data_IF_351271141453
#
_entry.id   IF_351271141453
#
_cell.length_a   1.000
_cell.length_b   1.000
_cell.length_c   1.000
_cell.angle_alpha   90.00
_cell.angle_beta   90.00
_cell.angle_gamma   90.00
#
_symmetry.space_group_name_H-M   'P 1'
#
loop_
_entity.id
_entity.type
_entity.pdbx_description
1 polymer ?
#
# COMPACT_ATOMS: atom_id res chain seq x y z
N UNK A 1 6.26 -1.13 9.36
CA UNK A 1 7.36 -1.98 8.95
C UNK A 1 7.53 -3.36 9.65
N UNK A 2 8.08 -4.18 9.48
CA UNK A 2 8.69 -5.61 10.33
C UNK A 2 10.25 -5.22 11.03
N UNK A 3 10.09 -6.16 12.41
CA UNK A 3 11.45 -5.47 12.77
C UNK A 3 12.54 -6.33 11.91
N UNK A 4 12.79 -7.10 11.23
CA UNK A 4 13.79 -7.28 10.19
C UNK A 4 14.13 -6.44 9.21
N UNK A 5 13.06 -5.23 8.73
CA UNK A 5 13.20 -4.12 7.85
C UNK A 5 14.04 -3.07 8.36
N UNK A 6 13.36 -3.07 9.45
CA UNK A 6 13.86 -1.62 10.70
C UNK A 6 15.46 -2.25 10.84
N UNK A 7 15.59 -3.35 11.48
CA UNK A 7 16.85 -4.14 11.48
C UNK A 7 17.69 -3.87 10.45
N UNK A 8 17.31 -4.19 9.24
CA UNK A 8 18.41 -3.77 7.95
C UNK A 8 18.87 -2.30 7.60
N UNK A 9 17.58 -1.54 7.72
CA UNK A 9 17.73 0.12 7.85
C UNK A 9 19.03 0.16 9.15
N UNK A 10 18.99 -0.11 10.25
CA UNK A 10 19.67 0.08 11.05
C UNK A 10 20.86 -0.17 10.68
N UNK A 11 20.97 -1.04 10.47
CA UNK A 11 22.81 -1.92 10.00
C UNK A 11 23.29 -0.97 8.88
N UNK A 12 22.61 -0.32 7.49
CA UNK A 12 22.74 0.37 6.82
C UNK A 12 23.51 1.48 7.33
N UNK A 13 22.54 2.20 8.04
CA UNK A 13 22.88 3.81 9.14
C UNK A 13 24.03 3.76 9.86
N UNK A 14 24.45 2.31 10.41
CA UNK A 14 25.32 2.46 11.26
C UNK A 14 26.43 1.88 10.73
N UNK A 15 26.27 1.32 9.38
CA UNK A 15 27.67 1.19 8.22
C UNK A 15 28.12 2.86 7.81
N UNK A 16 26.86 3.47 7.52
CA UNK A 16 27.37 5.09 6.87
C UNK A 16 27.55 5.95 7.66
N UNK A 17 27.66 5.22 9.36
CA UNK A 17 27.51 6.49 10.22
C UNK A 17 26.91 7.55 10.40
N UNK A 18 25.36 7.33 9.87
CA UNK A 18 24.28 7.95 9.38
C UNK A 18 24.12 8.98 10.74
N UNK A 19 24.22 8.21 11.95
CA UNK A 19 24.00 9.03 13.35
C UNK A 19 25.14 9.81 14.02
N UNK A 20 26.11 9.57 13.29
CA UNK A 20 27.26 10.08 13.94
C UNK A 20 27.79 11.43 12.86
N UNK A 21 26.81 11.12 11.76
CA UNK A 21 27.37 12.35 10.91
C UNK A 21 27.01 13.60 11.34
N UNK A 22 27.17 15.11 11.72
CA UNK A 22 26.72 16.00 12.12
C UNK A 22 26.21 16.75 11.19
N UNK A 23 26.29 16.81 9.67
CA UNK A 23 25.85 16.97 8.74
C UNK A 23 24.25 16.42 8.70
N UNK A 24 23.65 15.09 8.77
CA UNK A 24 22.82 14.02 8.66
C UNK A 24 21.76 14.15 9.77
N UNK A 25 20.97 14.53 9.07
CA UNK A 25 19.67 14.02 10.00
C UNK A 25 18.82 13.38 9.95
N UNK A 26 18.32 11.79 10.52
CA UNK A 26 17.66 10.72 9.87
C UNK A 26 16.86 11.40 10.76
N UNK A 27 14.99 11.35 10.10
CA UNK A 27 14.11 11.48 10.78
C UNK A 27 12.78 9.94 10.05
N UNK A 28 11.73 9.97 10.50
CA UNK A 28 10.57 9.20 10.52
C UNK A 28 9.40 9.86 10.95
N UNK A 29 8.22 9.88 9.49
CA UNK A 29 7.13 10.54 9.63
C UNK A 29 5.92 9.33 9.99
N UNK A 30 5.73 9.78 11.97
CA UNK A 30 4.77 8.41 12.40
C UNK A 30 3.29 9.79 13.14
N UNK A 31 2.24 9.26 12.65
CA UNK A 31 1.40 9.93 13.22
C UNK A 31 1.03 11.47 12.69
N UNK A 32 1.66 11.62 11.49
CA UNK A 32 1.34 13.04 10.69
C UNK A 32 3.04 14.12 11.53
N UNK A 33 3.48 13.63 11.92
CA UNK A 33 4.58 14.27 12.87
C UNK A 33 6.04 13.58 12.50
N UNK A 34 6.91 14.76 12.32
CA UNK A 34 8.52 14.40 11.49
C UNK A 34 8.82 14.26 13.21
N UNK A 35 9.41 12.98 13.47
CA UNK A 35 10.35 12.81 14.50
C UNK A 35 11.79 12.28 14.33
N UNK A 36 12.84 12.51 15.27
CA UNK A 36 14.36 11.56 14.78
C UNK A 36 13.49 9.82 14.65
N UNK A 37 14.58 9.71 13.55
CA UNK A 37 14.35 7.92 13.72
C UNK A 37 15.09 7.20 14.61
N UNK A 38 14.25 5.98 15.30
CA UNK A 38 14.96 5.33 16.10
C UNK A 38 14.43 4.19 15.70
N UNK A 39 15.21 2.90 15.60
CA UNK A 39 15.23 1.59 14.69
C UNK A 39 14.43 0.92 16.18
N UNK A 40 14.46 0.85 17.64
CA UNK A 40 13.43 0.23 18.22
C UNK A 40 12.10 1.00 18.11
N UNK A 41 11.90 2.25 18.10
CA UNK A 41 10.64 2.85 18.32
C UNK A 41 9.57 2.03 17.09
N UNK A 42 8.13 1.13 17.82
CA UNK A 42 7.20 1.28 16.81
C UNK A 42 6.07 2.00 16.79
N UNK A 43 5.89 2.15 16.25
CA UNK A 43 4.65 2.95 15.07
C UNK A 43 3.56 3.70 16.56
N UNK A 44 2.96 4.61 16.38
CA UNK A 44 2.24 4.56 17.68
C UNK A 44 0.39 3.70 17.23
N UNK A 45 0.21 3.75 18.39
CA UNK A 45 -1.34 2.91 18.44
C UNK A 45 -2.36 3.87 17.03
N UNK A 46 -2.46 5.20 17.33
CA UNK A 46 -2.76 5.72 16.07
C UNK A 46 -2.75 6.05 14.43
N UNK A 47 -0.93 5.67 14.80
CA UNK A 47 -1.01 5.07 13.07
C UNK A 47 -0.99 3.93 12.78
N UNK A 48 -1.02 2.83 13.76
CA UNK A 48 -1.19 1.38 13.18
C UNK A 48 -2.60 1.34 12.83
N UNK A 49 -3.68 1.96 13.19
CA UNK A 49 -5.22 2.10 12.89
C UNK A 49 -5.21 3.23 11.80
N UNK A 50 -4.21 3.67 11.59
CA UNK A 50 -4.24 4.82 10.64
C UNK A 50 -4.11 4.26 8.93
N UNK A 51 -3.04 3.77 9.54
CA UNK A 51 -2.34 2.52 7.88
C UNK A 51 -3.27 1.27 7.66
N UNK A 52 -4.15 1.15 8.91
CA UNK A 52 -5.37 -0.13 8.45
C UNK A 52 -6.28 0.36 7.93
N UNK A 53 -6.48 1.50 8.29
CA UNK A 53 -8.05 1.93 7.67
C UNK A 53 -7.90 2.15 6.21
N UNK A 54 -6.51 3.14 5.97
CA UNK A 54 -5.93 3.04 4.88
C UNK A 54 -5.99 2.20 3.77
N UNK A 55 -5.30 1.22 4.17
CA UNK A 55 -5.64 -0.69 3.54
C UNK A 55 -6.89 -0.87 2.94
N UNK A 56 -7.66 -0.61 3.93
CA UNK A 56 -9.12 -1.62 3.95
C UNK A 56 -9.68 -0.71 3.52
N UNK A 57 -9.35 0.79 3.17
CA UNK A 57 -10.11 1.94 2.31
C UNK A 57 -9.58 1.56 0.97
N UNK A 58 -8.14 1.50 0.68
CA UNK A 58 -7.48 1.13 -0.64
C UNK A 58 -8.21 0.08 -1.26
N UNK A 59 -7.86 -1.65 -0.61
CA UNK A 59 -8.36 -2.21 -1.22
C UNK A 59 -9.47 -2.40 -1.56
N UNK A 60 -10.77 -1.89 -1.06
CA UNK A 60 -12.28 -1.42 -1.27
C UNK A 60 -12.62 -0.81 -2.65
N UNK A 61 -11.82 0.63 -2.55
CA UNK A 61 -11.24 1.21 -3.76
C UNK A 61 -10.57 1.00 -4.89
N UNK A 62 -9.82 -0.34 -4.57
CA UNK A 62 -9.25 -1.32 -5.84
C UNK A 62 -10.58 -2.06 -6.07
N UNK A 63 -11.67 -2.28 -5.53
CA UNK A 63 -12.30 -3.51 -6.03
C UNK A 63 -11.74 -4.87 -5.63
N UNK A 64 -10.60 -4.66 -4.55
CA UNK A 64 -10.64 -6.09 -4.07
C UNK A 64 -9.00 -6.21 -4.83
N UNK A 65 -8.45 -5.86 -5.50
CA UNK A 65 -7.18 -5.88 -6.32
C UNK A 65 -6.27 -6.62 -5.43
N UNK A 66 -5.42 -7.74 -5.48
CA UNK A 66 -5.17 -8.35 -4.48
C UNK A 66 -3.80 -7.57 -4.47
N UNK A 67 -3.05 -7.07 -5.25
CA UNK A 67 -1.62 -6.13 -5.47
C UNK A 67 -1.75 -4.52 -5.12
N UNK A 68 -3.09 -3.73 -5.65
CA UNK A 68 -3.28 -2.58 -5.66
C UNK A 68 -3.70 -2.55 -3.83
N UNK A 69 -4.03 -3.40 -3.47
CA UNK A 69 -4.73 -3.15 -1.94
C UNK A 69 -3.50 -2.15 -0.97
N UNK A 70 -2.38 -2.42 -0.90
CA UNK A 70 -0.97 -2.41 -0.25
C UNK A 70 -0.38 -1.50 -1.00
N UNK A 71 -0.44 -1.28 -2.31
CA UNK A 71 0.71 -0.36 -3.19
C UNK A 71 -0.44 0.97 -3.51
N UNK A 72 -1.64 1.10 -2.93
CA UNK A 72 -2.35 2.06 -3.43
C UNK A 72 -2.53 3.16 -2.36
N UNK A 73 -2.23 2.76 -0.92
CA UNK A 73 -2.25 3.77 0.44
C UNK A 73 -0.55 4.35 0.29
N UNK A 74 0.60 4.20 -0.48
CA UNK A 74 1.70 4.39 -0.77
C UNK A 74 1.91 5.99 -1.36
N UNK A 75 1.23 5.99 -2.64
CA UNK A 75 1.42 7.42 -3.06
C UNK A 75 0.84 8.70 -2.56
N UNK A 76 -0.19 8.63 -1.87
CA UNK A 76 -0.54 9.45 -0.76
C UNK A 76 -0.07 9.48 0.31
N UNK A 77 0.98 8.55 0.42
CA UNK A 77 1.53 8.37 1.97
C UNK A 77 2.86 9.05 1.57
N UNK A 78 3.30 8.77 0.25
CA UNK A 78 4.01 9.59 -0.10
C UNK A 78 4.29 11.08 -0.52
N UNK A 79 3.03 11.70 -1.00
CA UNK A 79 2.85 13.01 -0.88
C UNK A 79 2.75 13.89 0.21
N UNK A 80 2.24 13.17 1.67
CA UNK A 80 2.37 13.54 2.88
C UNK A 80 3.83 13.86 3.33
N UNK A 81 4.74 12.54 3.26
CA UNK A 81 6.03 12.72 3.46
C UNK A 81 6.72 13.97 2.56
N UNK A 82 6.53 14.29 1.67
CA UNK A 82 6.80 15.14 1.21
C UNK A 82 6.64 16.80 1.33
N UNK A 83 5.53 16.98 2.05
CA UNK A 83 4.90 17.95 2.50
C UNK A 83 5.47 18.31 3.91
N UNK A 84 5.60 17.03 4.82
CA UNK A 84 6.27 17.48 5.51
C UNK A 84 7.87 17.33 5.88
N UNK A 85 8.21 16.45 5.12
CA UNK A 85 10.14 17.05 5.09
C UNK A 85 10.14 18.15 4.31
N UNK A 86 9.37 19.21 3.35
CA UNK A 86 9.69 19.93 2.68
C UNK A 86 9.84 20.99 3.97
N UNK A 87 8.79 21.52 4.78
CA UNK A 87 8.51 22.02 5.81
C UNK A 87 9.27 21.71 6.95
N UNK A 88 10.20 21.18 6.95
CA UNK A 88 10.86 21.11 7.87
C UNK A 88 12.04 21.76 8.46
N UNK A 89 12.44 22.48 9.31
CA UNK A 89 13.07 23.75 9.78
C UNK A 89 13.89 24.40 8.78
N UNK A 90 12.65 25.46 8.36
CA UNK A 90 12.04 26.10 7.86
C UNK A 90 12.72 26.15 6.19
N UNK A 91 12.24 24.92 6.20
CA UNK A 91 12.05 24.50 4.42
C UNK A 91 13.39 23.95 4.03
N UNK A 92 13.22 22.73 2.91
CA UNK A 92 13.88 22.62 1.97
C UNK A 92 14.45 22.67 0.51
N UNK A 93 15.78 23.23 0.23
CA UNK A 93 16.36 24.06 -0.92
C UNK A 93 16.49 23.03 -1.68
N UNK A 94 16.32 21.49 -1.36
CA UNK A 94 16.21 20.20 -2.62
C UNK A 94 15.61 18.78 -2.33
N UNK A 95 15.52 18.54 -3.24
CA UNK A 95 14.57 17.04 -2.76
C UNK A 95 16.02 15.81 -3.70
N UNK A 96 16.69 15.21 -2.93
CA UNK A 96 17.39 13.66 -3.65
C UNK A 96 16.43 12.30 -3.67
N UNK A 97 16.28 12.02 -5.21
CA UNK A 97 15.45 10.80 -4.98
C UNK A 97 16.37 9.56 -6.12
N UNK A 98 16.44 8.35 -5.36
CA UNK A 98 17.40 7.59 -5.96
C UNK A 98 15.89 6.59 -6.63
N UNK A 99 14.71 7.10 -6.81
CA UNK A 99 13.44 6.55 -7.78
C UNK A 99 13.52 6.69 -8.81
N UNK A 100 13.63 5.46 -10.26
CA UNK A 100 14.07 5.53 -11.38
C UNK A 100 12.77 6.36 -12.18
N UNK A 101 13.53 7.11 -12.90
CA UNK A 101 12.74 8.06 -13.79
C UNK A 101 11.36 7.22 -14.29
N UNK A 102 10.82 6.03 -14.48
CA UNK A 102 9.64 5.54 -14.78
C UNK A 102 8.80 6.05 -13.79
N UNK A 103 9.15 5.52 -12.72
CA UNK A 103 8.58 5.57 -11.27
C UNK A 103 7.93 7.09 -11.15
N UNK A 104 8.57 8.08 -11.12
CA UNK A 104 8.87 9.45 -10.62
C UNK A 104 7.91 10.24 -11.75
N UNK A 105 7.92 9.75 -13.20
CA UNK A 105 6.74 9.77 -14.03
C UNK A 105 5.33 9.24 -14.05
N UNK A 106 5.23 8.39 -12.99
CA UNK A 106 4.08 7.57 -12.80
C UNK A 106 3.39 7.99 -11.82
N UNK A 107 4.19 8.01 -10.54
CA UNK A 107 3.97 9.37 -9.38
C UNK A 107 3.09 10.49 -9.63
N UNK A 108 3.64 11.10 -10.82
CA UNK A 108 3.29 12.59 -11.03
C UNK A 108 1.95 12.02 -12.05
N UNK A 109 2.12 11.27 -12.95
CA UNK A 109 0.88 11.29 -14.12
C UNK A 109 -0.33 10.50 -12.84
N UNK A 110 0.15 10.06 -11.68
CA UNK A 110 -1.09 9.72 -10.89
C UNK A 110 -1.45 11.08 -10.04
N UNK A 111 -0.74 11.96 -9.74
CA UNK A 111 -1.34 13.39 -9.09
C UNK A 111 -2.02 13.79 -9.59
N UNK A 112 -1.43 14.02 -11.03
CA UNK A 112 -2.43 14.78 -11.80
C UNK A 112 -3.80 13.95 -12.35
N UNK A 113 -4.24 13.17 -12.02
CA UNK A 113 -5.21 12.44 -12.34
C UNK A 113 -5.97 12.62 -11.33
N UNK A 114 -5.65 12.56 -9.67
CA UNK A 114 -6.32 13.16 -8.79
C UNK A 114 -6.56 14.11 -8.33
N UNK A 115 -5.93 15.14 -8.81
CA UNK A 115 -6.21 16.77 -8.75
C UNK A 115 -7.25 16.94 -9.45
N UNK A 116 -7.27 16.42 -11.04
CA UNK A 116 -8.05 16.69 -11.67
C UNK A 116 -9.54 16.31 -11.50
N UNK A 117 -9.55 14.83 -11.07
CA UNK A 117 -11.04 14.13 -10.76
C UNK A 117 -11.59 14.86 -9.05
N UNK A 118 -10.45 15.83 -8.36
CA UNK A 118 -10.72 16.07 -7.15
C UNK A 118 -11.34 17.80 -7.56
N UNK A 119 -11.55 18.48 -9.00
CA UNK A 119 -11.72 19.72 -9.77
C UNK A 119 -11.04 20.75 -9.07
N UNK A 120 -9.85 20.42 -8.65
CA UNK A 120 -8.91 21.39 -8.78
C UNK A 120 -7.93 21.26 -9.74
N UNK A 121 -8.10 22.57 -10.25
CA UNK A 121 -7.10 22.99 -11.66
C UNK A 121 -6.07 23.33 -11.65
N UNK A 122 -5.12 22.37 -12.22
CA UNK A 122 -3.69 22.73 -12.36
C UNK A 122 -3.51 23.81 -13.60
N UNK A 123 -3.02 25.64 -12.53
CA UNK A 123 -2.61 26.11 -12.94
C UNK A 123 -1.32 26.05 -13.76
N UNK A 124 -0.75 26.50 -14.79
CA UNK A 124 0.51 26.26 -15.56
C UNK A 124 1.66 26.24 -14.10
N UNK A 125 1.62 27.15 -13.16
CA UNK A 125 2.50 27.23 -12.14
C UNK A 125 2.45 25.96 -11.24
N UNK A 126 1.73 25.11 -10.98
CA UNK A 126 1.23 24.00 -10.04
C UNK A 126 1.72 22.98 -11.16
N UNK A 127 1.69 23.08 -12.35
CA UNK A 127 2.62 22.08 -13.28
C UNK A 127 3.96 22.61 -13.14
N UNK A 128 4.69 23.10 -12.80
CA UNK A 128 6.27 23.93 -12.75
C UNK A 128 6.36 23.67 -11.74
N UNK A 129 5.46 23.66 -10.59
CA UNK A 129 6.05 23.85 -9.16
C UNK A 129 6.14 22.63 -8.61
N UNK A 130 6.82 21.09 -8.02
CA UNK A 130 6.61 20.42 -7.54
C UNK A 130 5.97 20.72 -6.33
N UNK A 131 6.30 21.29 -5.50
CA UNK A 131 5.74 21.90 -3.93
C UNK A 131 4.36 21.67 -4.36
N UNK A 132 3.92 22.91 -4.90
CA UNK A 132 1.99 23.21 -5.02
C UNK A 132 1.59 22.38 -5.69
N UNK A 133 1.75 21.20 -6.24
CA UNK A 133 1.52 20.04 -6.55
C UNK A 133 1.43 19.01 -5.06
N UNK A 134 2.27 18.85 -4.55
CA UNK A 134 2.47 18.13 -3.48
C UNK A 134 1.71 18.41 -2.19
N UNK A 135 1.22 19.77 -2.16
CA UNK A 135 0.48 20.51 -1.43
C UNK A 135 -1.25 20.13 -1.79
N UNK A 136 -0.88 20.52 -2.68
CA UNK A 136 -2.71 20.42 -3.69
C UNK A 136 -2.74 18.61 -3.51
N UNK A 137 -2.11 17.37 -3.82
CA UNK A 137 -2.35 16.48 -3.45
C UNK A 137 -2.55 15.94 -1.85
N UNK A 138 -1.69 16.34 -0.94
CA UNK A 138 -2.03 16.75 0.24
C UNK A 138 -3.33 17.07 0.94
N UNK A 139 -3.75 18.04 0.23
CA UNK A 139 -5.10 18.92 0.80
C UNK A 139 -6.23 17.67 0.38
N UNK A 140 -6.21 17.48 -0.93
CA UNK A 140 -7.08 16.44 -1.62
C UNK A 140 -7.12 14.91 -0.80
N UNK A 141 -6.23 14.45 -0.13
CA UNK A 141 -5.87 13.01 0.45
C UNK A 141 -6.82 13.55 1.86
N UNK A 142 -6.60 14.55 2.36
CA UNK A 142 -6.91 15.13 3.58
C UNK A 142 -8.29 15.13 3.62
N UNK A 143 -9.01 15.57 2.44
CA UNK A 143 -10.23 16.08 2.35
C UNK A 143 -11.35 14.34 2.40
N UNK A 144 -10.81 13.59 1.25
CA UNK A 144 -10.68 12.32 1.21
C UNK A 144 -10.73 11.42 2.58
N UNK A 145 -9.81 11.02 3.04
CA UNK A 145 -10.24 10.69 4.81
C UNK A 145 -11.18 11.60 5.73
N UNK A 146 -11.10 12.45 5.59
CA UNK A 146 -12.15 13.31 6.39
C UNK A 146 -13.64 12.87 5.75
N UNK A 147 -13.81 12.66 4.55
CA UNK A 147 -14.99 12.28 4.21
C UNK A 147 -15.67 10.63 4.33
N UNK A 148 -14.24 10.20 4.25
CA UNK A 148 -14.36 8.89 4.52
C UNK A 148 -14.55 8.32 6.09
N UNK A 149 -13.51 8.30 6.51
CA UNK A 149 -13.05 7.91 8.09
C UNK A 149 -13.80 9.12 9.08
N UNK A 150 -14.37 10.18 8.34
CA UNK A 150 -14.63 11.02 9.89
C UNK A 150 -13.39 11.68 10.73
N UNK A 151 -12.38 11.60 10.05
CA UNK A 151 -11.02 12.15 11.32
C UNK A 151 -10.99 13.15 10.55
N UNK A 152 -10.78 14.31 11.19
CA UNK A 152 -10.16 15.65 11.44
C UNK A 152 -8.70 15.87 11.36
N UNK A 153 -8.60 15.57 10.23
CA UNK A 153 -6.84 15.60 10.11
C UNK A 153 -6.04 17.54 10.52
N UNK A 154 -5.76 17.81 11.43
CA UNK A 154 -5.32 18.75 11.36
C UNK A 154 -4.45 19.99 10.20
N UNK A 155 -4.97 20.54 9.86
CA UNK A 155 -3.82 21.48 8.94
C UNK A 155 -3.31 22.16 9.62
N UNK A 156 -1.77 21.75 9.42
CA UNK A 156 -0.72 22.75 9.50
C UNK A 156 -0.67 23.29 8.57
N UNK A 157 -0.91 24.60 8.02
CA UNK A 157 -0.46 25.61 6.80
C UNK A 157 0.66 25.48 6.68
N UNK A 158 1.13 25.12 5.11
CA UNK A 158 2.42 25.10 5.17
C UNK A 158 3.10 26.07 5.30
N UNK A 159 4.23 26.33 6.33
CA UNK A 159 4.93 27.47 6.89
C UNK A 159 6.24 27.39 6.64
N UNK A 160 6.76 27.08 5.50
CA UNK A 160 8.14 27.27 4.56
C UNK A 160 8.36 28.40 3.20
N UNK A 161 10.16 27.92 2.89
CA UNK A 161 10.59 28.52 1.94
C UNK A 161 9.57 28.89 0.76
N UNK A 162 9.46 30.06 -0.09
CA UNK A 162 8.72 30.10 -1.35
C UNK A 162 10.14 29.74 -2.22
N UNK A 163 11.10 28.99 -2.08
CA UNK A 163 12.05 29.17 -3.44
C UNK A 163 11.93 27.88 -3.77
N UNK A 164 12.45 28.19 -5.18
CA UNK A 164 11.98 27.15 -6.06
C UNK A 164 13.04 25.52 -5.11
N UNK A 165 12.13 24.39 -5.40
CA UNK A 165 12.51 23.31 -4.77
C UNK A 165 12.90 22.60 -5.83
N UNK A 166 14.47 21.94 -5.69
CA UNK A 166 15.12 21.53 -6.67
C UNK A 166 15.65 20.22 -6.33
N UNK A 167 14.70 19.58 -7.76
CA UNK A 167 14.31 17.76 -7.58
C UNK A 167 15.63 17.20 -8.47
N UNK A 168 17.06 16.63 -7.37
CA UNK A 168 17.86 16.05 -7.61
C UNK A 168 17.85 14.25 -8.09
N UNK A 169 17.76 14.03 -9.34
CA UNK A 169 17.82 12.00 -9.87
C UNK A 169 19.31 11.66 -9.12
N UNK A 170 18.84 10.49 -8.70
CA UNK A 170 20.33 9.96 -8.80
C UNK A 170 20.35 8.49 -8.66
N UNK A 171 19.16 8.11 -9.62
CA UNK A 171 18.60 6.83 -9.79
C UNK A 171 20.02 6.42 -10.74
N UNK A 172 20.33 6.79 -11.52
CA UNK A 172 21.84 6.61 -12.38
C UNK A 172 22.67 6.34 -11.70
N UNK A 173 23.32 7.03 -10.64
CA UNK A 173 23.92 6.51 -9.77
C UNK A 173 24.16 5.63 -8.51
N UNK A 174 23.00 5.19 -8.07
CA UNK A 174 22.86 3.91 -7.20
C UNK A 174 22.16 2.73 -7.28
N UNK A 175 21.93 2.54 -8.94
CA UNK A 175 21.87 1.11 -10.25
C UNK A 175 22.94 0.48 -10.26
N UNK A 176 22.86 -0.38 -9.19
CA UNK A 176 23.94 -1.23 -9.31
C UNK A 176 23.36 -2.82 -9.72
N UNK A 177 23.75 -3.19 -10.53
CA UNK A 177 23.30 -4.52 -11.37
C UNK A 177 23.44 -5.69 -10.07
N UNK A 178 22.68 -6.38 -9.76
CA UNK A 178 22.84 -7.51 -8.63
C UNK A 178 23.82 -8.41 -9.38
N UNK A 179 25.11 -8.41 -9.66
CA UNK A 179 25.84 -9.23 -9.54
C UNK A 179 26.56 -10.22 -8.10
N UNK A 180 27.10 -11.08 -8.16
CA UNK A 180 27.79 -12.04 -7.24
C UNK A 180 27.75 -11.30 -5.82
N UNK A 181 27.07 -11.87 -4.77
CA UNK A 181 26.29 -11.31 -3.67
C UNK A 181 26.85 -9.40 -2.90
N UNK A 182 26.17 -9.14 -3.38
CA UNK A 182 26.45 -7.97 -3.85
C UNK A 182 27.34 -7.56 -2.53
N UNK A 183 28.46 -7.28 -2.35
CA UNK A 183 29.78 -7.21 -1.32
C UNK A 183 29.40 -5.76 -1.10
N UNK A 184 29.20 -4.93 -1.74
CA UNK A 184 28.48 -3.58 -1.16
C UNK A 184 27.36 -4.09 -0.10
N UNK A 185 26.46 -4.27 -0.33
CA UNK A 185 25.13 -4.29 0.13
C UNK A 185 25.22 -5.49 1.53
N UNK A 186 25.80 -6.95 1.21
CA UNK A 186 25.73 -7.99 2.29
C UNK A 186 27.32 -7.40 3.42
N UNK A 187 28.14 -7.26 2.40
CA UNK A 187 29.38 -7.32 3.23
C UNK A 187 29.88 -5.75 3.73
N UNK A 188 29.50 -4.64 2.89
CA UNK A 188 29.64 -3.40 3.72
C UNK A 188 28.95 -2.57 4.46
N UNK A 189 27.01 -2.92 3.82
CA UNK A 189 25.94 -2.63 4.69
C UNK A 189 25.63 -3.46 5.64
N UNK A 190 25.98 -4.62 5.56
CA UNK A 190 25.04 -5.49 6.40
C UNK A 190 23.65 -5.69 6.33
N UNK A 191 23.43 -5.68 4.59
CA UNK A 191 22.06 -6.37 4.67
C UNK A 191 22.00 -7.56 4.65
N UNK A 192 20.97 -8.05 5.88
CA UNK A 192 20.54 -9.66 5.81
C UNK A 192 19.61 -9.91 4.68
N UNK A 193 19.32 -10.82 4.02
CA UNK A 193 18.45 -11.12 2.71
C UNK A 193 17.33 -12.22 3.70
N UNK A 194 16.20 -11.61 4.18
CA UNK A 194 15.63 -12.69 4.92
C UNK A 194 14.02 -12.91 4.22
N UNK A 195 13.80 -13.58 4.42
CA UNK A 195 12.43 -14.29 3.35
C UNK A 195 11.34 -13.15 3.45
N UNK A 196 11.31 -12.03 4.22
CA UNK A 196 10.27 -11.01 4.46
C UNK A 196 11.13 -9.49 3.12
N UNK A 197 12.18 -9.87 3.10
CA UNK A 197 13.53 -8.73 2.58
C UNK A 197 13.33 -8.08 0.90
N UNK A 198 12.85 -9.17 0.31
CA UNK A 198 12.72 -9.51 -0.98
C UNK A 198 11.65 -8.12 -1.70
N UNK A 199 12.44 -6.81 -1.95
CA UNK A 199 11.45 -6.05 -2.17
C UNK A 199 11.72 -5.89 -3.82
N UNK A 200 10.36 -6.49 -4.49
CA UNK A 200 10.84 -6.93 -5.63
C UNK A 200 10.27 -5.61 -6.55
N UNK A 201 10.04 -3.98 -5.98
CA UNK A 201 9.95 -3.40 -6.20
C UNK A 201 9.90 -1.88 -5.65
N UNK A 202 10.56 -1.05 -5.36
CA UNK A 202 10.93 0.55 -4.62
C UNK A 202 9.57 0.84 -4.35
N UNK A 203 8.65 0.64 -5.55
CA UNK A 203 7.06 1.01 -5.02
C UNK A 203 5.92 -0.10 -4.44
N UNK A 204 6.69 -1.54 -4.18
CA UNK A 204 6.16 -2.20 -3.75
C UNK A 204 6.26 -2.59 -1.87
N UNK A 205 5.05 -1.31 -1.61
CA UNK A 205 4.49 -1.72 0.34
C UNK A 205 4.03 -2.77 1.02
N UNK A 206 3.82 -3.71 0.09
CA UNK A 206 3.69 -5.10 0.42
C UNK A 206 4.63 -6.07 0.65
N UNK A 207 5.00 -6.43 1.60
CA UNK A 207 6.02 -7.94 1.48
C UNK A 207 5.84 -8.80 0.83
N UNK A 208 6.69 -9.38 0.04
CA UNK A 208 6.04 -10.61 -1.24
C UNK A 208 5.36 -12.13 -0.38
N UNK A 209 5.48 -11.68 0.62
CA UNK A 209 4.40 -12.92 1.90
C UNK A 209 3.47 -12.78 1.90
N UNK A 210 3.07 -11.47 2.35
CA UNK A 210 1.48 -10.45 2.04
C UNK A 210 0.96 -10.80 0.54
N UNK A 211 1.54 -10.15 -0.46
CA UNK A 211 1.32 -10.28 -1.44
C UNK A 211 0.86 -11.60 -1.99
N UNK A 212 1.89 -12.74 -2.20
CA UNK A 212 1.47 -14.03 -2.50
C UNK A 212 0.28 -14.60 -1.64
N UNK A 213 0.25 -14.44 -0.45
CA UNK A 213 -1.04 -14.29 0.59
C UNK A 213 -2.11 -13.90 0.07
N UNK A 214 -2.36 -12.56 -0.42
CA UNK A 214 -3.66 -12.50 -0.95
C UNK A 214 -4.04 -12.87 -2.38
N UNK A 215 -2.54 -13.14 -2.94
CA UNK A 215 -3.48 -13.95 -4.77
C UNK A 215 -3.53 -15.79 -4.27
N UNK A 216 -2.97 -16.07 -2.83
CA UNK A 216 -3.88 -17.67 -2.76
C UNK A 216 -5.04 -16.80 -2.39
N UNK A 217 -5.61 -16.11 -1.65
CA UNK A 217 -7.00 -15.95 -1.03
C UNK A 217 -7.60 -15.91 -1.75
N UNK A 218 -7.33 -15.09 -2.79
CA UNK A 218 -8.13 -14.47 -4.21
C UNK A 218 -8.65 -15.69 -4.94
N UNK A 219 -7.44 -16.38 -5.33
CA UNK A 219 -7.60 -17.77 -5.59
C UNK A 219 -8.80 -18.83 -5.17
N UNK A 220 -8.46 -18.95 -4.07
CA UNK A 220 -9.45 -19.37 -3.06
C UNK A 220 -11.01 -19.32 -3.35
N UNK A 221 -10.76 -18.12 -2.41
CA UNK A 221 -12.14 -17.64 -2.16
C UNK A 221 -13.09 -17.03 -3.29
N UNK A 222 -12.47 -16.06 -4.38
CA UNK A 222 -13.24 -15.50 -5.05
C UNK A 222 -13.07 -16.69 -6.55
N UNK A 223 -12.16 -16.91 -6.69
CA UNK A 223 -11.87 -17.61 -8.06
C UNK A 223 -12.55 -19.45 -7.80
N UNK A 224 -12.60 -19.73 -6.69
CA UNK A 224 -13.27 -21.11 -6.57
C UNK A 224 -11.89 -22.36 -6.37
N UNK A 225 -10.73 -21.83 -6.96
CA UNK A 225 -9.47 -22.32 -7.20
C UNK A 225 -8.33 -22.87 -6.19
N UNK A 226 -7.45 -23.92 -6.23
CA UNK A 226 -6.62 -23.86 -4.74
C UNK A 226 -5.68 -22.51 -4.57
N UNK A 227 -5.20 -22.50 -3.36
CA UNK A 227 -5.10 -21.39 -2.81
C UNK A 227 -3.37 -21.65 -3.35
N UNK A 228 -3.04 -22.66 -3.34
CA UNK A 228 -1.65 -22.66 -4.51
C UNK A 228 -1.67 -22.09 -5.52
N UNK A 229 -2.65 -22.64 -6.02
CA UNK A 229 -2.36 -21.96 -7.96
C UNK A 229 -2.13 -20.30 -8.10
N UNK A 230 -3.22 -19.50 -7.21
CA UNK A 230 -2.88 -18.00 -6.58
C UNK A 230 -1.32 -17.71 -6.12
N UNK A 231 -0.57 -18.43 -5.32
CA UNK A 231 0.58 -18.27 -5.11
C UNK A 231 1.26 -18.60 -6.11
N UNK A 232 1.02 -19.76 -7.30
CA UNK A 232 2.12 -19.85 -8.49
C UNK A 232 1.96 -18.52 -9.08
N UNK A 233 0.95 -18.20 -9.59
CA UNK A 233 0.52 -17.21 -10.14
C UNK A 233 1.47 -15.69 -9.93
N UNK A 234 1.32 -15.92 -8.73
CA UNK A 234 2.11 -14.45 -7.76
C UNK A 234 3.82 -14.34 -8.28
N UNK A 235 3.62 -15.92 -8.07
CA UNK A 235 5.44 -16.08 -7.98
C UNK A 235 6.29 -16.26 -9.61
N UNK A 236 5.27 -16.68 -10.56
CA UNK A 236 5.36 -16.41 -12.02
C UNK A 236 5.65 -15.49 -12.64
N UNK A 237 5.14 -14.22 -12.14
CA UNK A 237 4.97 -12.70 -12.36
C UNK A 237 6.15 -12.15 -11.50
N UNK A 238 6.62 -12.80 -10.17
CA UNK A 238 7.63 -11.95 -9.09
C UNK A 238 9.28 -12.74 -10.25
N UNK A 239 9.06 -13.56 -10.67
CA UNK A 239 10.17 -13.77 -11.24
C UNK A 239 10.64 -12.82 -12.45
N UNK A 240 9.59 -12.70 -13.41
CA UNK A 240 9.84 -11.86 -15.00
C UNK A 240 10.23 -10.33 -14.41
N UNK A 241 9.57 -9.95 -12.75
CA UNK A 241 10.22 -8.59 -12.36
C UNK A 241 11.86 -8.65 -11.56
N UNK A 242 11.60 -9.93 -11.11
CA UNK A 242 13.04 -9.86 -10.63
C UNK A 242 14.33 -10.32 -12.33
N UNK A 243 13.56 -10.69 -13.25
CA UNK A 243 14.31 -10.88 -14.31
C UNK A 243 14.92 -9.56 -14.91
N UNK A 244 13.53 -8.51 -15.15
CA UNK A 244 13.43 -7.12 -15.94
C UNK A 244 14.49 -6.39 -14.80
N UNK A 245 14.33 -6.77 -13.01
CA UNK A 245 15.50 -5.96 -12.70
C UNK A 245 16.93 -6.33 -12.97
N UNK A 246 17.52 -7.15 -13.51
CA UNK A 246 18.48 -7.69 -13.64
C UNK A 246 19.18 -8.46 -12.14
N UNK A 247 17.91 -9.07 -11.38
CA UNK A 247 18.40 -9.90 -10.05
C UNK A 247 19.35 -11.07 -10.61
N UNK A 248 20.48 -11.82 -10.03
CA UNK A 248 21.50 -12.79 -10.61
C UNK A 248 20.60 -13.57 -10.12
N UNK A 249 20.66 -15.00 -11.22
CA UNK A 249 20.43 -15.95 -11.24
C UNK A 249 20.44 -16.90 -9.51
N UNK A 250 21.49 -16.57 -9.06
CA UNK A 250 21.58 -17.20 -7.50
C UNK A 250 20.42 -16.94 -6.59
N UNK A 251 20.38 -15.38 -6.60
CA UNK A 251 19.58 -14.79 -5.54
C UNK A 251 17.84 -15.18 -6.18
N UNK A 252 17.71 -14.74 -7.79
CA UNK A 252 16.54 -15.42 -8.34
C UNK A 252 15.96 -17.19 -7.81
N UNK A 253 17.23 -18.11 -7.65
CA UNK A 253 16.35 -19.25 -7.17
C UNK A 253 16.67 -19.36 -5.49
N UNK A 254 16.73 -18.77 -5.39
CA UNK A 254 17.36 -18.75 -3.12
C UNK A 254 15.55 -18.11 -2.71
N UNK A 255 14.94 -17.35 -3.50
CA UNK A 255 14.10 -16.40 -2.97
C UNK A 255 12.59 -17.54 -3.84
N UNK A 256 12.69 -17.67 -4.53
CA UNK A 256 12.20 -19.09 -4.98
C UNK A 256 11.80 -20.38 -4.50
N UNK A 257 12.97 -20.71 -3.78
CA UNK A 257 13.39 -22.20 -3.39
C UNK A 257 11.82 -22.11 -2.18
N UNK A 258 12.21 -20.73 -1.28
CA UNK A 258 11.31 -20.47 0.32
C UNK A 258 10.33 -20.70 -0.53
N UNK A 259 9.36 -21.34 -1.37
CA UNK A 259 7.85 -21.53 -1.73
C UNK A 259 7.80 -22.86 -1.76
N UNK A 260 8.73 -24.16 -2.49
CA UNK A 260 8.74 -25.27 -2.77
C UNK A 260 8.17 -26.12 -1.50
N UNK A 261 6.89 -26.58 -1.98
CA UNK A 261 6.53 -27.92 -0.96
C UNK A 261 5.34 -27.53 -0.69
N UNK A 262 4.67 -29.24 -0.22
CA UNK A 262 3.30 -28.70 0.71
C UNK A 262 3.43 -28.13 1.68
N UNK A 263 4.35 -28.61 2.80
CA UNK A 263 4.48 -28.39 3.93
C UNK A 263 5.19 -26.79 3.80
N UNK A 264 6.13 -26.11 3.68
CA UNK A 264 6.38 -25.02 2.97
C UNK A 264 5.54 -24.00 2.82
N UNK A 265 4.48 -24.15 2.18
CA UNK A 265 2.90 -23.50 1.65
C UNK A 265 1.92 -23.61 3.02
N UNK A 266 2.49 -24.39 3.66
CA UNK A 266 0.89 -24.43 4.97
C UNK A 266 1.92 -23.24 5.43
N UNK A 267 3.10 -23.31 6.46
CA UNK A 267 4.20 -22.43 7.11
C UNK A 267 4.09 -21.33 6.67
N UNK A 268 4.00 -20.98 5.42
CA UNK A 268 3.69 -20.11 4.82
C UNK A 268 3.08 -18.78 4.67
N UNK A 269 1.95 -19.44 4.49
CA UNK A 269 -0.12 -19.07 4.61
C UNK A 269 0.33 -18.70 6.21
N UNK A 270 0.46 -19.51 7.22
CA UNK A 270 0.25 -19.42 8.75
C UNK A 270 1.17 -18.09 9.13
N UNK A 271 2.20 -18.00 8.66
CA UNK A 271 3.29 -16.82 8.79
C UNK A 271 2.76 -15.43 8.09
N UNK A 272 2.16 -15.83 6.82
CA UNK A 272 1.35 -14.44 6.20
C UNK A 272 0.35 -13.83 7.25
N UNK A 273 -0.39 -14.72 7.70
CA UNK A 273 -1.72 -14.66 8.25
C UNK A 273 -0.88 -14.16 10.04
N UNK A 274 -0.35 -14.51 10.78
CA UNK A 274 0.59 -13.42 11.67
C UNK A 274 0.79 -12.62 11.41
N UNK A 275 1.83 -12.19 10.05
CA UNK A 275 2.35 -11.03 9.70
C UNK A 275 0.99 -9.97 9.56
N UNK A 276 0.18 -9.83 8.69
CA UNK A 276 -0.91 -9.83 8.79
C UNK A 276 -1.81 -8.70 10.19
N UNK A 277 -1.85 -9.92 10.70
CA UNK A 277 -2.26 -9.56 12.62
C UNK A 277 -1.02 -8.65 13.46
N UNK A 278 0.11 -8.76 13.27
CA UNK A 278 1.18 -8.51 13.68
C UNK A 278 1.23 -6.55 13.21
N UNK A 279 1.51 -6.45 11.89
CA UNK A 279 1.71 -5.78 11.29
C UNK A 279 0.84 -4.50 10.80
N UNK A 280 -0.37 -5.72 11.07
CA UNK A 280 -1.81 -4.22 10.32
C UNK A 280 -2.99 -4.87 11.59
N UNK A 281 -2.97 -5.67 12.37
CA UNK A 281 -4.18 -6.26 13.09
C UNK A 281 -5.35 -6.53 12.47
N UNK A 282 -4.48 -7.43 10.84
CA UNK A 282 -5.57 -7.75 10.24
C UNK A 282 -5.88 -9.26 10.17
N UNK A 283 -7.36 -9.40 10.53
CA UNK A 283 -7.64 -10.98 10.21
C UNK A 283 -7.67 -11.60 8.87
N UNK A 284 -7.68 -12.70 8.67
CA UNK A 284 -7.85 -13.41 7.50
C UNK A 284 -9.32 -13.26 6.70
N UNK A 285 -10.13 -13.48 7.59
CA UNK A 285 -11.89 -12.68 7.00
C UNK A 285 -11.96 -11.48 6.82
N UNK A 286 -10.88 -10.41 7.44
CA UNK A 286 -11.02 -9.20 6.57
C UNK A 286 -10.35 -8.97 5.36
N UNK A 287 -9.18 -9.37 5.64
CA UNK A 287 -8.29 -9.73 3.93
C UNK A 287 -9.04 -10.38 2.94
N UNK A 288 -9.99 -11.15 3.51
CA UNK A 288 -11.40 -11.87 2.51
C UNK A 288 -11.84 -10.93 1.61
N UNK A 289 -12.43 -10.57 2.98
CA UNK A 289 -13.94 -9.31 2.41
C UNK A 289 -13.26 -8.00 2.05
N UNK A 290 -11.93 -7.51 1.93
CA UNK A 290 -11.46 -6.89 1.12
C UNK A 290 -11.24 -7.57 -0.25
N UNK A 291 -10.97 -8.54 -0.54
CA UNK A 291 -10.75 -9.20 -2.21
C UNK A 291 -11.86 -9.58 -2.81
N UNK A 292 -13.27 -9.54 -2.15
CA UNK A 292 -15.01 -9.46 -2.73
C UNK A 292 -15.21 -7.58 -2.95
N UNK A 293 -14.36 -6.87 -1.88
CA UNK A 293 -14.74 -5.55 -1.68
C UNK A 293 -16.37 -5.45 -1.86
N UNK A 294 -17.14 -6.04 -1.33
CA UNK A 294 -18.46 -6.37 -1.05
C UNK A 294 -19.33 -5.08 -0.64
N UNK A 295 -18.24 -4.03 -0.26
CA UNK A 295 -19.92 -2.90 0.35
C UNK A 295 -20.09 -1.93 -0.90
N UNK A 296 -19.00 -1.96 -2.05
CA UNK A 296 -18.68 -0.87 -3.08
C UNK A 296 -19.96 -0.69 -4.15
N UNK A 297 -20.39 0.18 -5.01
CA UNK A 297 -20.84 0.02 -5.96
C UNK A 297 -22.46 -0.35 -5.94
N UNK A 298 -23.18 0.22 -4.52
CA UNK A 298 -24.37 -0.08 -4.10
C UNK A 298 -24.69 -1.83 -3.42
N UNK A 299 -23.62 -2.49 -3.63
CA UNK A 299 -23.05 -3.39 -2.35
C UNK A 299 -23.38 -5.07 -3.35
N UNK A 300 -23.15 -4.62 -4.62
CA UNK A 300 -23.21 -5.62 -5.57
C UNK A 300 -22.13 -6.72 -5.63
N UNK A 301 -21.76 -7.40 -4.59
CA UNK A 301 -20.53 -8.21 -4.40
C UNK A 301 -21.33 -8.59 -3.46
N UNK A 302 -21.76 -8.05 -2.33
CA UNK A 302 -22.13 -8.67 -0.57
C UNK A 302 -22.97 -10.08 -0.78
N UNK A 303 -23.67 -10.31 -1.71
CA UNK A 303 -24.41 -11.54 -1.97
C UNK A 303 -23.26 -12.87 -2.25
N UNK A 304 -22.96 -12.35 -2.59
CA UNK A 304 -21.38 -13.44 -3.88
C UNK A 304 -20.68 -13.58 -2.34
N UNK A 305 -20.21 -12.85 -1.89
CA UNK A 305 -19.43 -12.27 -0.72
C UNK A 305 -20.23 -13.82 0.36
N UNK A 306 -21.15 -13.08 0.55
CA UNK A 306 -21.90 -13.83 2.03
C UNK A 306 -22.35 -15.51 1.58
N UNK A 307 -22.40 -15.62 0.26
CA UNK A 307 -22.93 -17.22 -0.04
C UNK A 307 -21.41 -17.98 0.04
N UNK A 308 -20.59 -17.70 -0.78
CA UNK A 308 -19.44 -17.97 -0.57
C UNK A 308 -18.17 -18.22 0.75
N UNK A 309 -18.51 -17.42 1.73
CA UNK A 309 -17.83 -17.00 3.06
C UNK A 309 -18.76 -17.19 4.01
N UNK A 310 -19.64 -16.47 4.27
CA UNK A 310 -20.28 -17.12 5.10
C UNK A 310 -22.21 -16.92 5.11
N UNK A 311 -22.24 -18.26 4.73
CA UNK A 311 -23.33 -18.14 4.44
C UNK A 311 -24.88 -18.39 5.67
N UNK A 312 -24.28 -18.76 6.42
CA UNK A 312 -25.44 -18.35 7.62
C UNK A 312 -25.69 -17.07 7.85
N UNK A 313 -25.09 -15.84 7.03
CA UNK A 313 -25.28 -14.42 7.26
C UNK A 313 -26.28 -14.20 6.37
N UNK A 314 -26.59 -15.11 5.50
CA UNK A 314 -27.65 -14.58 4.01
C UNK A 314 -29.07 -14.19 4.47
N UNK A 315 -29.47 -14.84 5.48
CA UNK A 315 -30.92 -14.55 6.27
C UNK A 315 -30.80 -12.60 6.50
N UNK A 316 -29.39 -12.32 6.71
CA UNK A 316 -29.07 -10.86 7.23
C UNK A 316 -28.96 -10.00 5.90
N UNK A 317 -29.31 -10.63 5.06
CA UNK A 317 -28.99 -9.62 4.09
C UNK A 317 -29.64 -8.17 3.51
N UNK A 318 -30.77 -8.53 4.03
CA UNK A 318 -31.68 -7.14 3.65
C UNK A 318 -31.87 -6.36 4.73
N UNK A 319 -31.20 -6.50 5.81
CA UNK A 319 -30.86 -5.50 6.89
C UNK A 319 -29.76 -5.15 6.58
N UNK A 320 -28.75 -5.69 6.24
CA UNK A 320 -27.18 -5.59 5.98
C UNK A 320 -27.14 -3.98 4.92
N UNK A 321 -27.94 -4.23 3.80
CA UNK A 321 -28.14 -3.20 3.09
C UNK A 321 -28.94 -2.15 3.37
N UNK A 322 -29.91 -2.28 4.69
CA UNK A 322 -30.50 -0.95 5.09
C UNK A 322 -29.58 -0.53 6.04
N UNK A 323 -28.65 -1.40 6.88
CA UNK A 323 -27.55 -0.45 7.94
C UNK A 323 -26.80 0.36 6.82
N UNK A 324 -26.07 -0.27 5.53
CA UNK A 324 -25.37 0.47 4.39
C UNK A 324 -25.80 1.66 3.78
N UNK A 325 -27.59 2.12 3.71
CA UNK A 325 -28.08 3.19 3.35
C UNK A 325 -28.64 3.96 4.55
N UNK A 326 -27.47 3.57 5.77
CA UNK A 326 -28.19 4.81 6.80
C UNK A 326 -29.41 4.44 7.68
N UNK A 327 -30.45 3.29 7.31
CA UNK A 327 -31.41 3.17 7.68
C UNK A 327 -31.05 1.89 8.87
N UNK A 328 -32.28 2.23 10.04
CA UNK A 328 -32.50 1.47 11.18
C UNK A 328 -32.48 0.07 10.52
N UNK A 329 -31.04 -0.65 11.15
CA UNK A 329 -31.04 -2.40 11.53
C UNK A 329 -30.55 -2.89 12.65
N UNK A 330 -30.74 -3.94 12.87
CA UNK A 330 -30.31 -4.76 13.84
C UNK A 330 -28.78 -4.66 14.58
N UNK A 331 -29.13 -4.47 16.01
CA UNK A 331 -27.80 -3.74 16.32
C UNK A 331 -26.32 -5.09 16.02
N UNK A 332 -27.17 -6.58 15.91
CA UNK A 332 -25.84 -7.83 16.16
C UNK A 332 -25.63 -7.53 14.64
N UNK A 333 -25.82 -6.96 13.55
CA UNK A 333 -26.12 -6.86 12.03
C UNK A 333 -25.17 -5.81 11.96
N UNK A 334 -24.76 -4.80 12.70
CA UNK A 334 -24.20 -3.67 12.43
C UNK A 334 -22.91 -4.09 12.74
N UNK A 335 -22.82 -4.62 13.79
CA UNK A 335 -21.52 -5.28 15.12
C UNK A 335 -20.67 -6.15 14.27
N UNK A 336 -21.90 -7.23 13.19
CA UNK A 336 -21.24 -8.15 12.11
C UNK A 336 -20.10 -7.57 10.61
N UNK A 337 -21.20 -5.86 10.42
CA UNK A 337 -20.46 -5.44 9.35
C UNK A 337 -19.29 -4.66 9.43
N UNK A 338 -19.09 -4.15 10.85
CA UNK A 338 -17.82 -3.43 11.07
C UNK A 338 -17.20 -4.74 11.66
N UNK A 339 -17.15 -5.41 11.77
CA UNK A 339 -15.88 -6.87 12.44
C UNK A 339 -15.73 -7.19 11.35
N UNK A 340 -16.23 -7.62 10.26
CA UNK A 340 -15.80 -8.43 9.00
C UNK A 340 -15.47 -7.49 8.22
N UNK A 341 -15.96 -6.33 7.63
CA UNK A 341 -15.13 -5.04 6.95
C UNK A 341 -13.93 -4.71 7.49
N UNK A 342 -13.51 -4.89 9.10
CA UNK A 342 -12.72 -3.44 10.01
C UNK A 342 -12.62 -2.45 9.84
N UNK A 343 -13.45 -1.75 9.03
CA UNK A 343 -14.13 -0.44 8.98
C UNK A 343 -15.21 0.00 9.69
N UNK A 344 -14.98 1.40 10.43
CA UNK A 344 -16.18 2.10 11.04
C UNK A 344 -17.19 2.38 9.88
N UNK A 345 -18.44 2.00 10.39
CA UNK A 345 -20.03 1.79 9.85
C UNK A 345 -20.43 2.97 8.70
N UNK A 346 -19.60 4.11 9.63
CA UNK A 346 -19.99 5.42 8.35
C UNK A 346 -19.07 5.39 6.99
N UNK A 347 -17.94 5.14 7.31
CA UNK A 347 -17.09 4.54 6.09
C UNK A 347 -17.71 3.61 5.18
N UNK A 348 -18.27 2.36 5.89
CA UNK A 348 -19.12 1.48 4.80
C UNK A 348 -20.35 2.17 4.76
N UNK A 349 -21.03 3.09 4.72
CA UNK A 349 -22.09 3.71 4.70
C UNK A 349 -21.49 4.42 3.16
N UNK A 350 -20.49 5.47 2.96
CA UNK A 350 -19.43 5.90 2.73
C UNK A 350 -19.11 5.38 1.33
N UNK A 351 -18.73 4.35 1.31
CA UNK A 351 -18.62 3.12 0.47
C UNK A 351 -19.20 2.93 -0.41
N UNK A 352 -20.83 2.49 0.45
CA UNK A 352 -21.63 1.80 -0.52
C UNK A 352 -22.33 2.56 -1.72
N UNK A 353 -21.79 4.12 -0.91
CA UNK A 353 -22.74 4.69 -2.38
C UNK A 353 -22.23 4.76 -3.00
N UNK A 354 -20.80 4.77 -3.22
CA UNK A 354 -19.67 4.77 -4.34
C UNK A 354 -20.39 3.75 -5.63
N UNK A 355 -20.61 4.94 -6.77
CA UNK A 355 -20.67 4.61 -7.45
C UNK A 355 -19.36 3.55 -8.97
N UNK A 356 -19.62 2.88 -9.57
CA UNK A 356 -18.81 2.15 -10.56
C UNK A 356 -17.94 3.34 -11.12
N UNK A 357 -18.28 4.55 -11.65
CA UNK A 357 -17.47 5.36 -12.48
C UNK A 357 -16.67 6.07 -11.54
N UNK A 358 -16.47 6.39 -9.75
CA UNK A 358 -16.02 6.76 -8.84
C UNK A 358 -14.75 6.05 -8.48
N UNK A 359 -15.47 4.30 -8.84
CA UNK A 359 -14.49 3.72 -7.99
C UNK A 359 -13.20 3.12 -9.50
N UNK A 360 -13.21 3.65 -10.42
CA UNK A 360 -12.49 3.53 -11.79
C UNK A 360 -10.99 3.81 -11.29
N UNK A 361 -9.65 2.44 -11.81
CA UNK A 361 -8.58 1.80 -11.42
C UNK A 361 -7.75 3.31 -11.90
N UNK A 362 -8.16 4.69 -11.98
CA UNK A 362 -7.13 5.85 -12.55
C UNK A 362 -6.85 6.80 -10.86
N UNK A 363 -7.48 6.44 -9.70
CA UNK A 363 -7.38 6.70 -8.74
C UNK A 363 -5.94 5.94 -7.78
N UNK A 364 -6.19 4.27 -8.39
CA UNK A 364 -5.26 3.48 -7.96
C UNK A 364 -3.87 3.72 -8.43
N UNK A 365 -2.72 3.27 -7.98
CA UNK A 365 -1.33 3.15 -8.20
C UNK A 365 -1.54 2.71 -9.98
N UNK A 366 -0.93 3.43 -10.85
CA UNK A 366 -0.39 2.85 -12.10
C UNK A 366 -0.08 1.39 -11.97
N UNK A 367 -0.81 0.33 -11.88
CA UNK A 367 -0.10 -0.96 -11.90
C UNK A 367 0.68 -1.24 -12.99
N UNK A 368 1.62 -1.55 -12.99
CA UNK A 368 1.81 -2.51 -14.63
C UNK A 368 0.91 -3.27 -15.15
N UNK A 369 0.81 -2.83 -16.10
CA UNK A 369 -0.28 -3.46 -17.49
C UNK A 369 -0.19 -4.65 -17.53
N UNK A 370 -1.30 -5.69 -17.04
CA UNK A 370 -1.96 -6.78 -16.46
C UNK A 370 -2.20 -7.25 -15.55
N UNK A 371 -3.10 -6.96 -15.23
CA UNK A 371 -4.38 -6.92 -14.03
C UNK A 371 -5.89 -7.28 -14.73
N UNK A 372 -5.96 -7.00 -16.31
CA UNK A 372 -6.99 -7.56 -16.25
C UNK A 372 -6.36 -8.48 -17.38
N UNK A 373 -7.11 -9.74 -17.04
CA UNK A 373 -7.06 -10.59 -18.74
C UNK A 373 -8.30 -10.30 -19.42
N UNK A 374 -8.01 -10.16 -20.45
CA UNK A 374 -9.22 -9.84 -21.55
C UNK A 374 -9.42 -11.22 -21.66
N UNK A 375 -10.96 -11.83 -21.06
CA UNK A 375 -11.29 -12.99 -21.73
C UNK A 375 -11.53 -12.95 -23.30
N UNK A 376 -10.65 -13.50 -23.89
CA UNK A 376 -11.21 -14.05 -25.18
C UNK A 376 -12.28 -14.17 -25.66
N UNK A 377 -13.01 -13.25 -26.20
CA UNK A 377 -14.63 -13.62 -27.03
C UNK A 377 -14.31 -14.15 -28.27
N UNK A 378 -14.87 -15.35 -28.40
CA UNK A 378 -15.01 -15.79 -29.89
C UNK A 378 -15.03 -15.32 -30.72
N UNK A 379 -14.10 -15.57 -32.12
CA UNK A 379 -14.39 -15.92 -32.93
C UNK A 379 -13.76 -16.44 -33.81
#
# INVERSE_FOLDING_TARGET
MTADVMANIERGYSALFVHDDPRVEALVLDGGVLQPFDSGQTATPDQCQADRNDLLLSGHLTLGAACPAFCGCCYPGLADLYRHAMAWDGGVDAVISADPLPERKRYLAWGRRVLRRAGVGLSAQVATFPRAMIDALGAVRRQQVQQWLGQPLQAQPFAGSQRPLRFIAIDDLVHQPFDEPCDVLNAFLGFHYDEHSFVLSESDCATPLLSAHLWGLRSEHVHGQPYVAGVNDYLKRARVRMQRKQMSPSLQREALAAWQGADQLAQRRQRARDLAAQAYGLSEAQLICLLFAPFVEGGKRLEQFLRRCHPGMLVALPYMHKALREQRAPEPVVQWLVSIGGLPLSTLQALYRLEAEALSPSLNHPTHGQCFGRAAAHR
#
